data_IF_186318543579
#
_entry.id   IF_186318543579
#
_cell.length_a   1.000
_cell.length_b   1.000
_cell.length_c   1.000
_cell.angle_alpha   90.00
_cell.angle_beta   90.00
_cell.angle_gamma   90.00
#
_symmetry.space_group_name_H-M   'P 1'
#
loop_
_entity.id
_entity.type
_entity.pdbx_description
1 polymer ?
#
# COMPACT_ATOMS: atom_id res chain seq x y z
N UNK A 1 -23.54 -31.10 -46.66
CA UNK A 1 -23.44 -30.90 -45.24
C UNK A 1 -22.45 -29.98 -44.70
N UNK A 2 -22.71 -29.03 -44.01
CA UNK A 2 -21.61 -27.67 -44.05
C UNK A 2 -21.07 -28.65 -42.52
N UNK A 3 -20.20 -29.45 -42.03
CA UNK A 3 -19.71 -29.55 -41.11
C UNK A 3 -18.58 -28.71 -40.99
N UNK A 4 -19.15 -27.33 -40.23
CA UNK A 4 -17.95 -26.35 -39.94
C UNK A 4 -18.27 -25.98 -38.61
N UNK A 5 -17.83 -26.50 -37.37
CA UNK A 5 -18.37 -26.18 -36.14
C UNK A 5 -17.03 -26.74 -35.33
N UNK A 6 -15.91 -26.20 -35.69
CA UNK A 6 -14.36 -27.38 -35.12
C UNK A 6 -13.63 -26.37 -34.94
N UNK A 7 -13.59 -24.49 -35.81
CA UNK A 7 -12.50 -23.65 -35.26
C UNK A 7 -12.97 -22.38 -34.71
N UNK A 8 -13.19 -22.54 -33.67
CA UNK A 8 -13.84 -21.21 -32.42
C UNK A 8 -13.70 -21.95 -31.15
N UNK A 9 -13.38 -22.85 -30.39
CA UNK A 9 -13.37 -22.86 -28.97
C UNK A 9 -11.53 -22.38 -28.75
N UNK A 10 -10.94 -22.68 -29.55
CA UNK A 10 -8.96 -22.73 -29.34
C UNK A 10 -8.75 -20.74 -29.28
N UNK A 11 -9.76 -20.45 -30.03
CA UNK A 11 -8.70 -19.07 -30.62
C UNK A 11 -9.68 -18.09 -29.72
N UNK A 12 -10.59 -18.49 -28.82
CA UNK A 12 -11.40 -17.77 -28.03
C UNK A 12 -10.67 -17.63 -26.32
N UNK A 13 -10.53 -18.49 -26.30
CA UNK A 13 -10.12 -18.46 -24.56
C UNK A 13 -8.56 -18.13 -24.38
N UNK A 14 -7.76 -18.48 -25.28
CA UNK A 14 -6.43 -17.90 -24.79
C UNK A 14 -6.17 -16.45 -24.88
N UNK A 15 -6.54 -15.51 -25.99
CA UNK A 15 -6.29 -14.29 -24.94
C UNK A 15 -7.19 -13.51 -23.72
N UNK A 16 -8.54 -14.19 -23.75
CA UNK A 16 -9.62 -14.03 -22.43
C UNK A 16 -8.66 -14.70 -21.04
N UNK A 17 -7.87 -15.83 -21.21
CA UNK A 17 -7.02 -16.12 -20.07
C UNK A 17 -6.20 -14.82 -19.87
N UNK A 18 -5.30 -14.73 -20.82
CA UNK A 18 -4.12 -13.77 -21.00
C UNK A 18 -4.70 -12.41 -20.69
N UNK A 19 -5.51 -11.82 -20.66
CA UNK A 19 -5.95 -10.89 -20.69
C UNK A 19 -6.52 -10.82 -18.65
N UNK A 20 -6.92 -11.55 -18.51
CA UNK A 20 -7.47 -12.35 -17.00
C UNK A 20 -5.93 -12.16 -16.36
N UNK A 21 -4.76 -12.63 -16.68
CA UNK A 21 -3.69 -12.88 -16.29
C UNK A 21 -2.93 -12.05 -16.34
N UNK A 22 -2.72 -10.93 -16.77
CA UNK A 22 -2.74 -9.51 -16.74
C UNK A 22 -3.22 -8.37 -15.86
N UNK A 23 -4.99 -9.18 -15.84
CA UNK A 23 -5.54 -8.10 -15.03
C UNK A 23 -5.19 -8.51 -13.39
N UNK A 24 -4.59 -10.16 -13.20
CA UNK A 24 -4.47 -10.64 -11.71
C UNK A 24 -2.82 -9.92 -11.53
N UNK A 25 -2.33 -9.49 -12.46
CA UNK A 25 -0.64 -8.95 -12.21
C UNK A 25 -1.12 -7.74 -11.56
N UNK A 26 -1.87 -7.03 -12.41
CA UNK A 26 -1.81 -5.63 -12.13
C UNK A 26 -1.94 -5.70 -10.86
N UNK A 27 -3.42 -6.39 -10.28
CA UNK A 27 -3.95 -6.26 -9.39
C UNK A 27 -3.21 -6.56 -8.14
N UNK A 28 -2.61 -7.81 -8.49
CA UNK A 28 -1.47 -7.81 -7.49
C UNK A 28 -0.37 -6.84 -6.90
N UNK A 29 -0.17 -6.09 -8.48
CA UNK A 29 0.97 -5.03 -8.17
C UNK A 29 0.46 -3.87 -6.91
N UNK A 30 -0.56 -3.72 -7.62
CA UNK A 30 -1.21 -2.34 -7.26
C UNK A 30 -1.55 -2.40 -5.75
N UNK A 31 -2.34 -3.74 -5.12
CA UNK A 31 -2.42 -4.16 -4.25
C UNK A 31 -1.18 -4.48 -2.78
N UNK A 32 0.34 -4.50 -3.69
CA UNK A 32 0.88 -5.04 -2.64
C UNK A 32 1.42 -2.95 -2.67
N UNK A 33 1.65 -2.18 -3.95
CA UNK A 33 1.73 -0.34 -3.34
C UNK A 33 0.95 -0.24 -2.33
N UNK A 34 -0.88 -0.18 -2.49
CA UNK A 34 -1.33 -0.15 -1.76
C UNK A 34 -1.29 -0.25 0.05
N UNK A 35 -1.21 -1.37 -0.20
CA UNK A 35 -0.59 -1.75 1.34
C UNK A 35 0.63 -1.25 1.89
N UNK A 36 1.59 -0.59 0.96
CA UNK A 36 3.03 -0.47 0.97
C UNK A 36 2.55 1.50 1.20
N UNK A 37 1.73 1.61 0.33
CA UNK A 37 1.07 3.48 0.71
C UNK A 37 0.32 3.58 2.23
N UNK A 38 -0.55 2.75 2.26
CA UNK A 38 -1.16 2.49 3.29
C UNK A 38 -0.24 2.77 4.39
N UNK A 39 0.72 2.28 4.53
CA UNK A 39 1.28 2.05 5.95
C UNK A 39 2.63 3.27 5.85
N UNK A 40 2.98 4.09 4.64
CA UNK A 40 3.70 4.80 4.40
C UNK A 40 2.72 6.31 5.00
N UNK A 41 1.49 6.16 4.69
CA UNK A 41 0.69 7.15 4.53
C UNK A 41 0.57 7.27 6.44
N UNK A 42 0.57 6.46 7.22
CA UNK A 42 0.60 6.30 8.07
C UNK A 42 1.90 6.52 9.36
N UNK A 43 2.97 6.22 8.63
CA UNK A 43 4.33 6.66 8.88
C UNK A 43 5.07 7.95 8.64
N UNK A 44 4.18 8.65 7.50
CA UNK A 44 4.76 10.05 7.09
C UNK A 44 3.38 11.20 8.08
N UNK A 45 2.74 10.25 9.09
CA UNK A 45 1.60 11.28 10.08
C UNK A 45 2.71 11.33 10.87
N UNK A 46 3.51 10.51 11.33
CA UNK A 46 4.01 10.20 12.65
C UNK A 46 5.46 10.49 12.76
N UNK A 47 5.99 10.65 11.69
CA UNK A 47 7.42 11.18 11.37
C UNK A 47 7.13 13.16 11.07
N UNK A 48 5.75 13.55 11.00
CA UNK A 48 5.39 14.99 11.40
C UNK A 48 5.14 15.30 12.47
N UNK A 49 4.72 14.23 13.34
CA UNK A 49 4.22 14.57 15.06
C UNK A 49 5.93 14.42 15.45
N UNK A 50 6.13 13.28 15.04
CA UNK A 50 7.59 13.14 15.86
C UNK A 50 8.75 14.43 15.90
N UNK A 51 8.64 15.06 14.71
CA UNK A 51 9.82 16.05 13.90
C UNK A 51 8.80 17.42 14.81
N UNK A 52 7.62 17.69 14.90
CA UNK A 52 7.10 18.69 15.51
C UNK A 52 7.47 18.55 17.15
N UNK A 53 7.49 17.77 17.85
CA UNK A 53 7.96 17.26 19.23
C UNK A 53 9.30 17.50 19.21
N UNK A 54 9.90 16.86 18.40
CA UNK A 54 11.50 16.65 18.27
C UNK A 54 11.98 18.38 18.24
N UNK A 55 11.36 19.53 17.38
CA UNK A 55 11.36 20.82 17.46
C UNK A 55 11.02 21.72 18.75
N UNK A 56 10.26 20.74 19.29
CA UNK A 56 10.08 21.64 20.42
C UNK A 56 10.40 21.16 22.30
N UNK A 57 11.04 20.02 21.72
CA UNK A 57 12.41 19.47 22.69
C UNK A 57 13.58 20.27 22.67
N UNK A 58 13.57 20.50 21.57
CA UNK A 58 15.13 21.73 20.98
C UNK A 58 14.81 23.02 21.33
N UNK A 59 13.83 23.26 21.56
CA UNK A 59 13.08 24.84 22.31
C UNK A 59 13.23 24.85 23.79
N UNK A 60 13.49 23.47 24.24
CA UNK A 60 13.22 23.11 25.75
C UNK A 60 11.96 23.63 26.35
N UNK A 61 10.63 23.69 25.47
CA UNK A 61 9.13 23.78 25.96
C UNK A 61 8.89 22.32 26.74
N UNK A 62 9.28 21.24 26.05
CA UNK A 62 9.03 20.07 26.52
C UNK A 62 10.38 19.59 26.82
N UNK A 63 9.92 18.68 27.89
CA UNK A 63 10.96 17.82 28.80
C UNK A 63 10.98 16.39 27.95
N UNK A 64 12.54 15.81 28.39
CA UNK A 64 12.95 14.25 27.71
C UNK A 64 11.84 13.17 28.35
N UNK A 65 11.13 13.07 29.59
CA UNK A 65 10.23 12.30 30.36
C UNK A 65 8.69 12.43 29.07
N UNK A 66 8.67 13.90 28.69
CA UNK A 66 7.22 13.96 28.21
C UNK A 66 6.94 13.60 26.70
N UNK A 67 8.41 13.58 25.79
CA UNK A 67 8.87 13.22 25.03
C UNK A 67 8.92 11.72 24.50
N UNK A 68 9.31 10.88 25.27
CA UNK A 68 9.55 9.25 25.44
C UNK A 68 8.15 9.11 25.87
N UNK A 69 7.00 9.83 26.47
CA UNK A 69 5.70 9.09 26.84
C UNK A 69 4.94 9.25 25.21
N UNK A 70 5.13 10.81 24.63
CA UNK A 70 4.38 10.92 23.24
C UNK A 70 5.39 9.83 22.07
N UNK A 71 6.18 9.57 22.43
CA UNK A 71 6.68 8.52 21.19
C UNK A 71 6.26 7.32 21.73
N UNK A 72 6.28 6.58 22.83
CA UNK A 72 6.02 5.50 23.46
C UNK A 72 4.11 5.47 22.78
N UNK A 73 3.33 6.70 23.21
CA UNK A 73 2.10 6.71 22.23
C UNK A 73 1.50 6.15 20.98
N UNK A 74 2.06 6.82 21.05
CA UNK A 74 2.36 6.74 18.79
C UNK A 74 3.06 5.50 18.32
N UNK A 75 3.94 4.96 18.69
CA UNK A 75 4.57 3.68 18.60
C UNK A 75 2.95 2.59 18.72
N UNK A 76 2.03 2.91 19.63
CA UNK A 76 1.54 1.89 19.90
C UNK A 76 0.01 1.69 19.85
N UNK A 77 -0.40 3.06 18.52
CA UNK A 77 -1.21 2.84 17.71
C UNK A 77 -1.32 2.40 16.52
#
# INVERSE_FOLDING_TARGET
MYCDYGWGIGFGFGWLLMIIFWALLILGVVYLIKLIAVRAKKGEKEETALDILKKRYAKGEITKEEFEKMKDDLAKE
#
